data_IF_230686567665
#
_entry.id   IF_230686567665
#
_cell.length_a   1.000
_cell.length_b   1.000
_cell.length_c   1.000
_cell.angle_alpha   90.00
_cell.angle_beta   90.00
_cell.angle_gamma   90.00
#
_symmetry.space_group_name_H-M   'P 1'
#
loop_
_entity.id
_entity.type
_entity.pdbx_description
1 polymer ?
#
# COMPACT_ATOMS: atom_id res chain seq x y z
N UNK A 1 -7.77 -18.48 -18.34
CA UNK A 1 -6.48 -17.75 -17.70
C UNK A 1 -6.03 -18.38 -16.32
N UNK A 2 -4.34 -18.63 -16.64
CA UNK A 2 -4.19 -19.43 -15.34
C UNK A 2 -4.43 -18.92 -14.25
N UNK A 3 -3.97 -19.14 -12.95
CA UNK A 3 -4.29 -18.80 -11.92
C UNK A 3 -2.73 -17.83 -11.75
N UNK A 4 -2.71 -16.61 -11.57
CA UNK A 4 -1.99 -15.22 -11.18
C UNK A 4 -1.05 -16.20 -9.95
N UNK A 5 0.19 -16.57 -10.14
CA UNK A 5 0.93 -17.28 -9.52
C UNK A 5 1.43 -15.54 -8.44
N UNK A 6 1.45 -16.01 -7.46
CA UNK A 6 1.76 -14.70 -6.39
C UNK A 6 3.22 -15.40 -5.92
N UNK A 7 4.07 -14.24 -6.24
CA UNK A 7 5.26 -14.58 -5.75
C UNK A 7 5.50 -13.52 -4.31
N UNK A 8 6.29 -14.23 -3.59
CA UNK A 8 6.76 -13.96 -2.46
C UNK A 8 7.26 -12.30 -2.04
N UNK A 9 7.89 -11.94 -3.12
CA UNK A 9 8.09 -10.54 -2.80
C UNK A 9 6.93 -9.25 -3.17
N UNK A 10 6.38 -9.70 -4.17
CA UNK A 10 5.00 -9.08 -4.29
C UNK A 10 4.18 -9.47 -3.50
N UNK A 11 3.43 -9.85 -2.74
CA UNK A 11 3.51 -9.68 -1.37
C UNK A 11 3.53 -9.34 -0.48
N UNK A 12 5.50 -9.02 -0.13
CA UNK A 12 5.54 -8.23 0.62
C UNK A 12 5.59 -6.89 0.57
N UNK A 13 5.94 -6.47 -0.68
CA UNK A 13 5.42 -5.16 -0.97
C UNK A 13 3.85 -4.67 -0.76
N UNK A 14 2.83 -5.49 -1.11
CA UNK A 14 1.33 -5.46 -1.26
C UNK A 14 1.22 -5.59 0.29
N UNK A 15 1.92 -5.69 1.44
CA UNK A 15 1.65 -5.50 2.71
C UNK A 15 2.34 -4.51 3.28
N UNK A 16 3.55 -3.73 2.60
CA UNK A 16 4.13 -2.44 3.11
C UNK A 16 3.45 -1.76 2.52
N UNK A 17 2.45 -1.80 1.15
CA UNK A 17 1.53 -0.71 1.15
C UNK A 17 0.22 -0.47 1.89
N UNK A 18 -0.10 -1.70 2.22
CA UNK A 18 -1.46 -2.24 3.26
C UNK A 18 -0.51 -1.43 4.59
N UNK A 19 0.70 -1.40 5.00
CA UNK A 19 1.43 -0.90 6.49
C UNK A 19 1.10 0.43 6.11
N UNK A 20 1.53 1.09 5.20
CA UNK A 20 1.43 2.88 4.77
C UNK A 20 0.19 3.72 5.14
N UNK A 21 -0.65 3.08 5.33
CA UNK A 21 -2.20 3.84 6.30
C UNK A 21 -1.92 3.31 7.50
N UNK A 22 -1.40 2.57 7.94
CA UNK A 22 -1.28 1.78 9.49
C UNK A 22 -0.23 3.43 9.61
N UNK A 23 0.91 3.31 9.00
CA UNK A 23 1.73 4.19 9.62
C UNK A 23 1.26 6.06 9.45
N UNK A 24 0.90 6.19 8.37
CA UNK A 24 0.60 7.77 8.12
C UNK A 24 -0.57 7.60 8.72
N UNK A 25 -1.65 6.97 9.62
CA UNK A 25 -2.83 7.37 10.65
C UNK A 25 -2.10 7.30 12.23
N UNK A 26 -0.95 6.65 12.17
CA UNK A 26 -0.18 7.28 13.42
C UNK A 26 0.69 7.93 13.08
N UNK A 27 0.74 8.80 12.38
CA UNK A 27 1.82 10.36 11.89
C UNK A 27 0.56 11.23 12.04
N UNK A 28 -0.70 10.79 11.92
CA UNK A 28 -2.12 11.96 11.66
C UNK A 28 -2.17 12.38 10.46
N UNK A 29 -1.31 11.73 9.62
CA UNK A 29 -1.75 12.48 8.22
C UNK A 29 -2.81 11.93 7.34
N UNK A 30 -3.43 10.71 7.95
CA UNK A 30 -4.76 10.33 7.24
C UNK A 30 -5.57 9.49 8.39
N UNK A 31 -6.72 10.08 8.51
CA UNK A 31 -7.90 9.29 9.70
C UNK A 31 -8.55 8.47 9.75
N UNK A 32 -8.96 7.96 7.78
CA UNK A 32 -10.05 6.86 7.79
C UNK A 32 -9.44 6.14 6.38
N UNK A 33 -9.42 4.87 6.32
CA UNK A 33 -9.62 3.82 5.48
C UNK A 33 -9.54 4.77 3.97
N UNK A 34 -10.91 5.18 4.17
CA UNK A 34 -11.59 5.78 2.82
C UNK A 34 -10.73 7.03 1.95
N UNK A 35 -9.91 7.99 2.97
CA UNK A 35 -9.80 8.86 2.84
C UNK A 35 -8.40 8.39 1.94
N UNK A 36 -7.49 7.55 2.59
CA UNK A 36 -6.40 6.84 1.99
C UNK A 36 -6.44 6.48 0.61
N UNK A 37 -7.70 5.68 0.84
CA UNK A 37 -8.12 4.84 -0.57
C UNK A 37 -8.07 6.04 -1.24
N UNK A 38 -9.02 7.12 -1.14
CA UNK A 38 -8.73 7.98 -2.53
C UNK A 38 -7.57 8.58 -2.69
N UNK A 39 -7.23 9.01 -1.36
CA UNK A 39 -5.60 9.65 -1.77
C UNK A 39 -4.52 9.08 -2.49
N UNK A 40 -5.13 7.64 -2.85
CA UNK A 40 -4.23 6.55 -3.15
C UNK A 40 -4.70 5.92 -4.63
N UNK A 41 -5.62 6.50 -4.99
CA UNK A 41 -6.41 5.61 -6.31
C UNK A 41 -6.92 4.56 -6.01
N UNK A 42 -7.52 3.96 -4.96
CA UNK A 42 -8.41 3.02 -4.91
C UNK A 42 -10.02 3.80 -5.03
N UNK A 43 -10.67 2.41 -5.34
CA UNK A 43 -11.78 2.52 -5.44
C UNK A 43 -12.84 2.74 -3.98
N UNK A 44 -12.23 2.22 -2.54
CA UNK A 44 -12.51 1.88 -1.34
C UNK A 44 -12.09 1.16 -0.68
N UNK A 45 -12.06 0.92 0.39
CA UNK A 45 -11.97 0.21 1.91
C UNK A 45 -11.66 -1.11 1.91
N UNK A 46 -12.92 -1.84 0.75
CA UNK A 46 -12.97 -3.10 0.21
C UNK A 46 -11.39 -3.56 -0.52
N UNK A 47 -11.34 -2.33 -1.29
CA UNK A 47 -9.65 -3.07 -1.91
C UNK A 47 -8.68 -3.09 -1.02
N UNK A 48 -8.42 -2.49 -0.51
CA UNK A 48 -7.45 -2.34 0.49
C UNK A 48 -7.38 -3.65 1.78
N UNK A 49 -8.92 -3.51 2.24
CA UNK A 49 -8.80 -5.04 3.22
C UNK A 49 -8.71 -6.63 2.41
N UNK A 50 -9.00 -6.48 0.97
CA UNK A 50 -8.73 -7.64 0.05
C UNK A 50 -7.25 -8.30 0.18
N UNK A 51 -6.31 -6.54 -0.25
CA UNK A 51 -4.93 -6.94 -0.31
C UNK A 51 -4.52 -7.23 1.10
N UNK A 52 -4.59 -7.26 2.36
CA UNK A 52 -4.68 -7.28 3.83
C UNK A 52 -4.87 -8.88 4.02
N UNK A 53 -5.71 -9.35 3.01
CA UNK A 53 -5.82 -10.63 3.48
C UNK A 53 -4.62 -11.80 2.90
N UNK A 54 -3.90 -12.88 3.94
CA UNK A 54 -2.92 -13.84 3.03
C UNK A 54 -3.18 -14.78 1.57
N UNK A 55 -4.67 -14.57 2.13
CA UNK A 55 -5.28 -15.90 0.82
C UNK A 55 -5.24 -14.74 -0.75
N UNK A 56 -5.56 -13.41 -0.76
CA UNK A 56 -5.59 -12.75 -1.70
C UNK A 56 -4.62 -12.10 -2.81
N UNK A 57 -4.75 -12.36 -4.37
CA UNK A 57 -4.22 -12.28 -5.21
C UNK A 57 -4.28 -10.56 -5.51
N UNK A 58 -4.87 -9.99 -5.07
CA UNK A 58 -5.15 -8.55 -4.73
C UNK A 58 -3.83 -7.71 -4.66
N UNK A 59 -3.46 -6.86 -5.51
CA UNK A 59 -1.85 -6.26 -5.53
C UNK A 59 -2.68 -4.31 -5.70
N UNK A 60 -1.13 -3.73 -4.87
CA UNK A 60 -1.57 -2.16 -5.73
C UNK A 60 -0.99 -2.31 -7.01
N UNK A 61 -1.32 -1.28 -8.04
CA UNK A 61 -1.06 -1.09 -9.23
C UNK A 61 0.33 -0.19 -8.73
N UNK A 62 1.03 -0.19 -9.76
CA UNK A 62 2.04 1.22 -10.09
C UNK A 62 1.61 2.11 -9.65
N UNK A 63 0.64 2.54 -10.30
CA UNK A 63 -0.07 4.03 -10.39
C UNK A 63 -0.68 4.37 -7.96
N UNK A 64 -1.20 2.89 -7.43
CA UNK A 64 -1.46 3.59 -6.58
C UNK A 64 -0.03 4.01 -5.63
N UNK A 65 1.03 2.56 -6.33
CA UNK A 65 2.14 3.52 -5.13
C UNK A 65 2.53 4.57 -5.96
N UNK A 66 2.45 5.37 -6.82
CA UNK A 66 3.15 6.38 -7.11
C UNK A 66 2.88 7.54 -6.53
N UNK A 67 1.04 7.53 -6.35
CA UNK A 67 0.12 8.27 -5.53
C UNK A 67 0.52 8.59 -3.99
N UNK A 68 0.78 7.01 -3.72
CA UNK A 68 0.99 6.98 -2.25
C UNK A 68 2.31 7.66 -1.55
N UNK A 69 3.59 7.48 -2.99
CA UNK A 69 4.70 8.67 -2.77
C UNK A 69 4.29 9.58 -3.17
N UNK A 70 3.73 10.67 -4.02
CA UNK A 70 3.47 11.78 -3.95
C UNK A 70 2.73 12.53 -3.36
N UNK A 71 1.36 12.28 -2.57
CA UNK A 71 0.83 12.28 -1.95
C UNK A 71 0.87 12.22 0.11
N UNK A 72 1.94 11.88 -0.11
CA UNK A 72 2.02 11.28 1.97
C UNK A 72 3.75 11.30 1.66
N UNK A 73 4.53 11.33 1.42
CA UNK A 73 6.27 11.36 0.74
C UNK A 73 6.67 10.06 1.37
N UNK A 74 6.55 8.81 1.38
CA UNK A 74 6.21 7.49 1.79
C UNK A 74 7.32 7.39 0.99
N UNK A 75 8.35 6.87 1.16
CA UNK A 75 9.70 6.07 0.48
C UNK A 75 9.40 4.77 -0.41
N UNK A 76 9.98 4.48 -1.24
CA UNK A 76 10.06 4.01 -2.53
C UNK A 76 10.95 3.02 -2.01
N UNK A 77 11.75 3.37 -1.40
CA UNK A 77 12.43 1.82 -0.96
C UNK A 77 12.18 1.31 0.31
N UNK A 78 11.49 1.96 1.48
CA UNK A 78 10.65 1.14 2.48
C UNK A 78 9.43 0.35 1.42
N UNK A 79 9.00 0.67 0.79
CA UNK A 79 7.36 0.29 0.05
C UNK A 79 8.69 -1.20 -0.53
N UNK A 80 9.09 -1.25 -1.59
CA UNK A 80 10.04 -2.10 -2.56
C UNK A 80 10.84 -3.14 -2.10
N UNK A 81 11.43 -2.27 -0.66
CA UNK A 81 12.46 -3.08 0.01
C UNK A 81 12.34 -3.24 1.17
N UNK A 82 11.71 -2.73 1.97
CA UNK A 82 11.55 -2.84 4.01
C UNK A 82 12.35 -1.61 4.45
N UNK A 83 13.55 -1.24 3.82
CA UNK A 83 14.71 -0.50 4.21
C UNK A 83 13.99 0.66 4.87
N UNK A 84 15.16 1.56 5.43
CA UNK A 84 15.07 2.97 5.45
C UNK A 84 13.58 3.04 6.34
N UNK A 85 13.27 4.93 6.48
CA UNK A 85 12.18 4.98 7.39
C UNK A 85 10.82 4.91 6.35
N UNK A 86 9.79 5.03 6.87
CA UNK A 86 8.02 4.99 5.99
C UNK A 86 7.87 6.17 5.39
N UNK A 87 8.49 7.83 5.83
CA UNK A 87 8.68 8.67 4.94
C UNK A 87 9.92 9.20 4.75
N UNK A 88 10.01 9.64 3.41
CA UNK A 88 11.29 10.24 3.00
C UNK A 88 11.32 11.42 3.46
N UNK A 89 12.16 12.23 3.92
CA UNK A 89 12.47 13.70 4.03
C UNK A 89 12.77 13.96 2.79
#
# INVERSE_FOLDING_TARGET
MPPKATIKESREVTKRFVDSFNELRYLKLVKTKKEFCEAVGLAGASNLNRMESESSTSEPTITNILLLIQKFNVSVEWIMLGKGSVISK
#
